data_IF_936800644726
#
_entry.id   IF_936800644726
#
_cell.length_a   1.000
_cell.length_b   1.000
_cell.length_c   1.000
_cell.angle_alpha   90.00
_cell.angle_beta   90.00
_cell.angle_gamma   90.00
#
_symmetry.space_group_name_H-M   'P 1'
#
loop_
_entity.id
_entity.type
_entity.pdbx_description
1 polymer ?
#
# COMPACT_ATOMS: atom_id res chain seq x y z
N UNK A 1 21.00 -42.11 14.69
CA UNK A 1 20.68 -41.80 12.55
C UNK A 1 19.89 -41.44 12.15
N UNK A 2 18.69 -42.09 12.89
CA UNK A 2 17.57 -41.25 12.56
C UNK A 2 17.07 -39.96 12.80
N UNK A 3 17.48 -39.19 13.67
CA UNK A 3 17.40 -37.66 13.96
C UNK A 3 18.66 -37.34 12.02
N UNK A 4 19.21 -37.34 11.94
CA UNK A 4 20.20 -36.85 10.96
C UNK A 4 19.33 -37.08 9.63
N UNK A 5 18.27 -38.27 9.25
CA UNK A 5 18.20 -38.16 8.10
C UNK A 5 16.92 -37.66 8.27
N UNK A 6 16.00 -37.42 9.73
CA UNK A 6 15.11 -36.20 9.25
C UNK A 6 15.58 -34.69 9.12
N UNK A 7 16.56 -34.40 9.76
CA UNK A 7 16.98 -32.97 9.76
C UNK A 7 17.66 -32.81 8.48
N UNK A 8 17.44 -34.16 7.22
CA UNK A 8 17.71 -33.87 6.30
C UNK A 8 16.73 -33.42 5.23
N UNK A 9 15.60 -34.37 5.28
CA UNK A 9 14.60 -34.30 4.90
C UNK A 9 14.21 -32.59 5.21
N UNK A 10 13.65 -32.37 6.22
CA UNK A 10 13.48 -30.72 6.55
C UNK A 10 14.11 -29.61 5.78
N UNK A 11 15.09 -30.06 5.89
CA UNK A 11 16.22 -29.19 5.55
C UNK A 11 15.62 -29.05 4.23
N UNK A 12 15.38 -30.12 2.99
CA UNK A 12 15.06 -29.89 1.42
C UNK A 12 13.64 -29.34 1.43
N UNK A 13 12.57 -29.56 2.17
CA UNK A 13 11.13 -28.51 2.15
C UNK A 13 11.55 -27.83 2.46
N UNK A 14 12.04 -27.10 3.73
CA UNK A 14 12.26 -25.92 3.87
C UNK A 14 12.99 -25.14 3.01
N UNK A 15 13.80 -25.72 2.52
CA UNK A 15 14.35 -24.60 0.91
C UNK A 15 13.58 -24.29 0.15
N UNK A 16 12.20 -25.02 -0.58
CA UNK A 16 11.31 -24.76 -1.24
C UNK A 16 10.27 -23.66 -0.69
N UNK A 17 9.56 -24.44 0.57
CA UNK A 17 9.11 -23.81 1.40
C UNK A 17 9.27 -22.11 2.00
N UNK A 18 9.91 -22.38 2.55
CA UNK A 18 10.53 -20.51 3.11
C UNK A 18 10.29 -19.54 1.95
N UNK A 19 11.21 -19.78 0.58
CA UNK A 19 10.70 -18.65 -0.56
C UNK A 19 9.04 -18.53 -0.84
N UNK A 20 8.19 -19.75 -0.95
CA UNK A 20 7.13 -19.54 -1.17
C UNK A 20 6.97 -19.50 -0.10
N UNK A 21 6.51 -19.39 0.71
CA UNK A 21 6.12 -18.66 2.11
C UNK A 21 6.35 -16.56 2.29
N UNK A 22 7.20 -16.59 1.65
CA UNK A 22 8.39 -14.99 1.65
C UNK A 22 7.00 -14.43 0.46
N UNK A 23 7.12 -15.25 -0.80
CA UNK A 23 5.89 -14.63 -1.37
C UNK A 23 4.61 -14.36 -1.18
N UNK A 24 4.37 -15.30 -0.66
CA UNK A 24 2.52 -15.35 -0.31
C UNK A 24 2.66 -14.01 0.89
N UNK A 25 3.22 -14.10 2.00
CA UNK A 25 3.66 -13.18 3.24
C UNK A 25 3.66 -11.70 2.31
N UNK A 26 4.34 -11.36 1.19
CA UNK A 26 4.84 -10.24 0.47
C UNK A 26 3.26 -9.78 -0.44
N UNK A 27 2.57 -10.53 -1.00
CA UNK A 27 1.64 -10.44 -1.75
C UNK A 27 0.27 -9.86 -0.79
N UNK A 28 0.26 -10.54 -0.03
CA UNK A 28 -0.85 -10.41 0.78
C UNK A 28 -0.76 -8.99 2.08
N UNK A 29 1.15 -8.56 2.35
CA UNK A 29 1.15 -7.37 2.77
C UNK A 29 0.63 -6.13 1.71
N UNK A 30 0.87 -6.77 0.46
CA UNK A 30 0.56 -5.25 -0.50
C UNK A 30 -0.98 -5.59 -0.72
N UNK A 31 -1.97 -6.57 -0.85
CA UNK A 31 -3.04 -6.41 -1.08
C UNK A 31 -3.95 -5.12 0.27
N UNK A 32 -3.33 -5.55 1.08
CA UNK A 32 -3.99 -5.20 2.26
C UNK A 32 -3.54 -3.57 2.38
N UNK A 33 -2.50 -3.36 2.39
CA UNK A 33 -2.01 -2.03 2.21
C UNK A 33 -2.87 -1.09 0.80
N UNK A 34 -2.65 -1.98 -0.18
CA UNK A 34 -3.95 -1.24 -0.89
C UNK A 34 -5.36 -1.17 -0.87
N UNK A 35 -5.84 -2.08 -0.06
CA UNK A 35 -7.08 -1.93 0.81
C UNK A 35 -7.30 -0.53 1.74
N UNK A 36 -6.17 -0.43 2.42
CA UNK A 36 -5.94 0.80 3.18
C UNK A 36 -5.58 1.61 2.62
N UNK A 37 -5.30 2.03 1.50
CA UNK A 37 -5.08 3.37 1.29
C UNK A 37 -6.65 3.60 -0.10
N UNK A 38 -7.17 2.30 -0.82
CA UNK A 38 -8.44 2.24 -1.30
C UNK A 38 -9.65 2.72 -0.81
N UNK A 39 -9.49 2.28 0.35
CA UNK A 39 -10.65 2.52 1.80
C UNK A 39 -10.63 4.27 2.12
N UNK A 40 -10.00 4.96 1.56
CA UNK A 40 -9.80 6.54 1.71
C UNK A 40 -10.81 7.45 0.31
N UNK A 41 -10.61 6.45 -0.53
CA UNK A 41 -11.64 7.36 -1.82
C UNK A 41 -12.96 7.67 -1.26
N UNK A 42 -13.89 7.33 -0.71
CA UNK A 42 -15.27 7.44 0.06
C UNK A 42 -14.83 9.11 0.84
N UNK A 43 -14.14 9.49 1.52
CA UNK A 43 -13.84 10.28 2.44
C UNK A 43 -13.28 11.64 1.35
N UNK A 44 -12.45 11.27 0.12
CA UNK A 44 -11.82 11.68 -1.08
C UNK A 44 -13.25 12.76 -1.57
N UNK A 45 -14.08 11.48 -1.87
CA UNK A 45 -15.07 12.55 -2.36
C UNK A 45 -16.03 13.33 -1.87
N UNK A 46 -16.33 13.07 -0.77
CA UNK A 46 -16.66 13.92 -0.37
C UNK A 46 -16.01 14.82 0.27
N UNK A 47 -14.92 15.12 0.22
CA UNK A 47 -14.24 16.52 -0.07
C UNK A 47 -14.19 17.21 -0.77
N UNK A 48 -13.92 16.56 -1.75
CA UNK A 48 -14.30 16.96 -3.59
C UNK A 48 -16.01 17.85 -3.73
N UNK A 49 -16.72 17.21 -3.35
CA UNK A 49 -17.87 17.66 -3.35
C UNK A 49 -18.44 18.64 -2.30
N UNK A 50 -17.92 18.66 -1.06
CA UNK A 50 -18.09 19.80 0.21
C UNK A 50 -16.78 21.08 -0.42
N UNK A 51 -16.32 20.97 -1.52
CA UNK A 51 -15.22 21.94 -2.16
C UNK A 51 -13.79 22.38 -1.24
N UNK A 52 -13.78 20.82 -0.44
CA UNK A 52 -12.52 21.42 0.98
C UNK A 52 -11.34 20.80 -0.24
N UNK A 53 -10.10 21.16 0.49
CA UNK A 53 -8.89 20.45 0.10
C UNK A 53 -8.58 19.13 0.69
N UNK A 54 -8.86 18.18 0.05
CA UNK A 54 -8.28 16.56 0.98
C UNK A 54 -6.93 16.78 1.37
N UNK A 55 -6.54 16.27 2.57
CA UNK A 55 -5.38 16.17 3.40
C UNK A 55 -5.63 15.00 4.31
N UNK A 56 -4.30 14.53 4.77
CA UNK A 56 -4.18 13.44 5.44
C UNK A 56 -3.59 13.82 7.42
N UNK A 57 -4.37 14.45 8.06
CA UNK A 57 -3.26 15.52 8.80
C UNK A 57 -4.25 15.34 10.19
N UNK A 58 -3.54 15.57 11.25
CA UNK A 58 -4.04 15.86 12.81
C UNK A 58 -4.72 17.22 12.97
N UNK A 59 -4.49 17.70 11.89
CA UNK A 59 -4.76 19.01 12.75
C UNK A 59 -5.62 20.16 11.34
N UNK A 60 -6.23 19.86 10.53
CA UNK A 60 -6.51 20.06 9.48
C UNK A 60 -7.12 21.68 9.48
N UNK A 61 -7.36 22.42 8.75
CA UNK A 61 -7.78 23.85 8.71
C UNK A 61 -9.59 24.17 8.55
N UNK A 62 -10.23 25.00 8.83
CA UNK A 62 -11.94 25.16 8.25
C UNK A 62 -11.97 24.85 6.69
N UNK A 63 -10.50 25.07 5.71
CA UNK A 63 -10.54 24.53 3.97
C UNK A 63 -10.18 23.40 3.68
N UNK A 64 -9.35 22.62 4.68
CA UNK A 64 -9.59 21.13 4.37
C UNK A 64 -10.33 19.83 5.09
N UNK A 65 -9.90 19.17 4.49
CA UNK A 65 -10.90 18.03 4.88
C UNK A 65 -9.67 16.77 4.96
N UNK A 66 -9.84 16.09 6.23
CA UNK A 66 -9.01 15.31 6.74
C UNK A 66 -9.61 14.22 6.43
N UNK A 67 -9.36 12.73 5.60
CA UNK A 67 -9.65 11.75 5.03
C UNK A 67 -9.61 10.46 5.99
N UNK A 68 -9.18 10.99 7.31
CA UNK A 68 -9.69 10.23 8.48
C UNK A 68 -8.74 8.89 8.53
N UNK A 69 -7.69 9.01 7.33
CA UNK A 69 -6.48 7.28 7.32
C UNK A 69 -6.18 7.69 9.16
N UNK A 70 -6.15 6.48 9.55
CA UNK A 70 -5.15 5.60 10.81
C UNK A 70 -3.92 4.96 10.58
N UNK A 71 -3.01 4.68 11.42
CA UNK A 71 -1.59 4.66 11.29
C UNK A 71 -2.04 2.89 10.50
N UNK A 72 -1.02 2.97 9.54
CA UNK A 72 -1.09 1.26 9.06
C UNK A 72 0.67 1.02 9.72
N UNK A 73 0.93 -0.30 9.84
CA UNK A 73 1.88 -1.24 10.71
C UNK A 73 2.81 -1.36 9.27
N UNK A 74 2.29 -1.15 7.67
CA UNK A 74 3.05 -1.92 6.96
C UNK A 74 3.54 -0.67 6.31
N UNK A 75 3.14 0.58 5.95
CA UNK A 75 3.60 1.70 5.54
C UNK A 75 4.37 2.48 6.07
N UNK A 76 5.58 2.76 5.23
CA UNK A 76 6.56 3.93 6.16
C UNK A 76 5.86 5.59 6.44
N UNK A 77 6.56 6.22 7.29
CA UNK A 77 6.46 6.93 7.94
C UNK A 77 5.14 6.95 9.28
N UNK A 78 5.05 7.81 9.75
CA UNK A 78 4.06 7.87 11.04
C UNK A 78 2.94 8.47 11.17
N UNK A 79 1.65 7.48 11.85
CA UNK A 79 0.30 8.33 11.84
C UNK A 79 -0.31 8.84 10.32
N UNK A 80 -0.85 9.98 10.42
CA UNK A 80 -1.40 10.44 8.74
C UNK A 80 -0.70 10.98 8.32
N UNK A 81 0.74 11.11 8.36
CA UNK A 81 1.34 11.30 6.93
C UNK A 81 1.89 10.40 6.47
N UNK A 82 1.70 9.32 6.35
CA UNK A 82 1.93 7.89 5.87
C UNK A 82 1.09 7.82 4.49
N UNK A 83 0.39 8.92 4.41
CA UNK A 83 -0.87 8.95 2.84
C UNK A 83 -0.26 10.39 2.86
N UNK A 84 0.44 10.37 1.35
CA UNK A 84 0.78 11.87 0.92
C UNK A 84 -0.68 11.84 -0.29
N UNK A 85 -1.17 13.10 0.35
CA UNK A 85 -2.08 13.90 -0.54
C UNK A 85 -1.15 14.61 -2.11
N UNK A 86 -1.25 14.54 -3.10
CA UNK A 86 -1.12 15.03 -4.21
C UNK A 86 -1.79 15.62 -5.24
N UNK A 87 -1.50 16.16 -6.13
CA UNK A 87 -2.53 16.75 -7.21
C UNK A 87 -4.15 17.33 -7.01
N UNK A 88 -4.39 17.61 -5.35
CA UNK A 88 -5.77 18.07 -5.34
C UNK A 88 -6.33 19.15 -5.67
N UNK A 89 -6.47 19.19 -6.91
CA UNK A 89 -6.87 20.43 -7.96
C UNK A 89 -8.18 20.37 -8.92
N UNK A 90 -8.93 20.74 -9.11
CA UNK A 90 -9.91 20.65 -10.43
C UNK A 90 -10.62 18.91 -10.33
N UNK A 91 -10.83 18.75 -8.90
CA UNK A 91 -11.40 17.51 -9.12
C UNK A 91 -10.58 16.09 -9.44
N UNK A 92 -9.32 16.21 -9.33
CA UNK A 92 -8.03 15.65 -9.50
C UNK A 92 -7.76 15.22 -8.13
N UNK A 93 -7.25 14.07 -7.45
CA UNK A 93 -6.32 13.68 -6.40
C UNK A 93 -5.94 12.43 -6.61
N UNK A 94 -4.51 12.73 -6.03
CA UNK A 94 -3.75 11.09 -6.02
C UNK A 94 -3.53 10.99 -4.70
N UNK A 95 -3.78 9.70 -3.40
CA UNK A 95 -3.58 9.26 -2.06
C UNK A 95 -2.11 8.55 -2.97
N UNK A 96 -1.13 8.80 -1.95
CA UNK A 96 0.06 7.92 -2.41
C UNK A 96 0.76 7.19 -1.18
N UNK A 97 0.94 6.43 -0.83
CA UNK A 97 1.54 5.46 0.47
C UNK A 97 2.79 4.50 -0.17
N UNK A 98 3.84 4.29 0.86
CA UNK A 98 5.17 4.18 0.16
C UNK A 98 5.05 2.32 1.32
N UNK A 99 5.36 1.52 1.33
CA UNK A 99 5.61 0.63 1.88
C UNK A 99 6.59 0.60 2.71
N UNK A 100 7.18 0.96 4.11
CA UNK A 100 8.08 1.04 4.54
C UNK A 100 7.90 -0.12 6.31
N UNK A 101 7.13 0.44 7.06
CA UNK A 101 6.72 -0.04 8.36
C UNK A 101 7.66 -1.85 8.53
N UNK A 102 6.87 -2.60 9.10
CA UNK A 102 6.95 -3.96 8.67
C UNK A 102 6.63 -4.71 7.87
N UNK A 103 6.41 -4.13 6.87
CA UNK A 103 6.82 -4.82 5.61
C UNK A 103 7.74 -5.58 4.81
N UNK A 104 7.52 -6.61 4.58
CA UNK A 104 8.57 -7.81 4.40
C UNK A 104 9.58 -7.19 3.80
N UNK A 105 11.05 -7.44 3.51
CA UNK A 105 12.11 -7.00 2.56
C UNK A 105 11.99 -7.12 1.35
N UNK A 106 11.57 -7.78 0.61
CA UNK A 106 11.22 -7.65 -1.16
C UNK A 106 9.97 -6.79 -1.43
N UNK A 107 9.56 -6.16 -0.43
CA UNK A 107 8.28 -5.22 -0.81
C UNK A 107 8.60 -3.66 -0.30
N UNK A 108 9.73 -3.76 0.53
CA UNK A 108 9.80 -2.41 1.32
C UNK A 108 10.50 -1.21 0.19
N UNK A 109 9.73 -0.07 0.37
CA UNK A 109 9.82 1.14 -0.64
C UNK A 109 9.08 0.71 -1.74
N UNK A 110 7.97 0.06 -2.29
CA UNK A 110 7.02 0.00 -2.79
C UNK A 110 6.01 1.03 -2.78
N UNK A 111 5.88 2.24 -4.09
CA UNK A 111 4.86 2.66 -3.74
C UNK A 111 3.36 2.63 -4.52
N UNK A 112 2.25 2.82 -3.37
CA UNK A 112 0.81 2.73 -3.74
C UNK A 112 0.45 4.07 -4.34
N UNK A 113 -0.26 4.22 -5.34
CA UNK A 113 -1.24 5.30 -5.69
C UNK A 113 -2.26 5.25 -6.28
N UNK A 114 -3.08 5.86 -5.44
CA UNK A 114 -4.39 6.23 -5.65
C UNK A 114 -4.50 7.31 -6.38
N UNK A 115 -5.42 7.22 -8.10
CA UNK A 115 -5.72 8.63 -8.59
C UNK A 115 -7.03 8.34 -8.87
N UNK A 116 -7.98 9.63 -8.89
CA UNK A 116 -8.90 10.34 -9.23
C UNK A 116 -8.84 10.93 -10.55
N UNK A 117 -9.19 10.92 -11.65
CA UNK A 117 -9.05 11.71 -13.07
C UNK A 117 -10.11 12.80 -12.32
N UNK A 118 -9.98 14.01 -13.32
CA UNK A 118 -11.19 14.97 -13.18
C UNK A 118 -12.75 14.60 -13.71
N UNK A 119 -12.72 13.08 -14.26
CA UNK A 119 -14.38 12.55 -14.64
C UNK A 119 -14.54 11.83 -13.28
N UNK A 120 -13.88 11.76 -12.61
CA UNK A 120 -14.48 10.97 -11.16
C UNK A 120 -14.03 9.34 -11.14
N UNK A 121 -13.34 9.06 -12.37
CA UNK A 121 -12.80 7.41 -12.54
C UNK A 121 -11.83 7.33 -11.31
N UNK A 122 -11.35 6.15 -10.75
CA UNK A 122 -10.62 5.93 -9.56
C UNK A 122 -9.51 5.32 -10.51
N UNK A 123 -8.69 5.11 -10.53
CA UNK A 123 -7.30 3.93 -10.68
C UNK A 123 -6.08 3.85 -9.64
N UNK A 124 -5.76 2.77 -9.49
CA UNK A 124 -4.79 2.68 -8.25
C UNK A 124 -3.51 1.57 -9.37
N UNK A 125 -2.44 2.20 -8.90
CA UNK A 125 -1.11 1.87 -9.58
C UNK A 125 0.05 1.48 -8.82
N UNK A 126 1.24 0.83 -8.39
CA UNK A 126 2.09 -0.02 -7.99
C UNK A 126 3.16 1.14 -8.55
N UNK A 127 3.55 2.58 -8.49
CA UNK A 127 4.19 3.44 -9.63
C UNK A 127 6.06 3.56 -8.98
N UNK A 128 6.23 3.18 -7.92
CA UNK A 128 7.79 2.50 -7.87
C UNK A 128 7.71 0.79 -7.11
N UNK A 129 8.45 0.18 -6.93
CA UNK A 129 9.36 -1.01 -6.76
C UNK A 129 10.36 -1.20 -6.03
N UNK A 130 10.91 -1.95 -5.42
CA UNK A 130 12.15 -2.57 -5.09
C UNK A 130 13.12 -3.07 -6.15
N UNK A 131 14.29 -3.89 -5.87
CA UNK A 131 14.64 -4.83 -6.93
C UNK A 131 14.65 -5.82 -6.46
N UNK A 132 14.14 -6.36 -5.47
CA UNK A 132 13.66 -7.78 -5.15
C UNK A 132 12.26 -8.07 -5.18
N UNK A 133 11.31 -6.88 -5.96
CA UNK A 133 10.27 -7.15 -6.39
C UNK A 133 9.44 -7.88 -7.33
N UNK A 134 8.84 -8.93 -7.11
CA UNK A 134 8.12 -10.01 -7.98
C UNK A 134 7.08 -9.43 -8.67
N UNK A 135 6.61 -9.75 -9.90
CA UNK A 135 5.44 -8.78 -10.16
C UNK A 135 4.21 -9.55 -9.76
N UNK A 136 4.21 -10.61 -9.29
CA UNK A 136 2.97 -11.74 -8.60
C UNK A 136 2.36 -10.81 -6.98
N UNK A 137 3.20 -10.21 -6.88
CA UNK A 137 3.02 -9.21 -5.81
C UNK A 137 2.30 -8.35 -5.98
N UNK A 138 1.84 -7.71 -6.46
CA UNK A 138 1.00 -7.03 -7.24
C UNK A 138 -0.57 -7.44 -7.41
N UNK A 139 -1.58 -6.81 -6.79
CA UNK A 139 -2.72 -7.21 -7.05
C UNK A 139 -3.83 -7.16 -8.38
N UNK A 140 -4.60 -7.53 -9.10
CA UNK A 140 -4.98 -7.33 -10.20
C UNK A 140 -5.61 -5.84 -10.61
N UNK A 141 -6.30 -5.46 -9.03
CA UNK A 141 -6.98 -4.18 -8.66
C UNK A 141 -6.07 -3.00 -8.87
N UNK A 142 -4.75 -3.30 -8.41
CA UNK A 142 -3.64 -2.38 -8.41
C UNK A 142 -2.38 -2.85 -9.19
N UNK A 143 -2.43 -3.28 -10.46
CA UNK A 143 -0.94 -3.19 -11.27
C UNK A 143 0.00 -2.44 -11.21
N UNK A 144 1.05 -2.77 -11.49
CA UNK A 144 2.68 -2.47 -11.20
C UNK A 144 2.20 -1.44 -12.86
N UNK A 145 2.75 -0.29 -12.53
CA UNK A 145 2.46 0.65 -13.85
C UNK A 145 4.02 0.84 -13.76
#
# INVERSE_FOLDING_TARGET
IELMIVVAIIGILAAIAIPQYQDYTARTQVTRAVSEVSALKTAAESAILEGKEIVSTKTPNDTQYDIGFTESTLLDLKGKEQIKVTDNKNGTVQLVATLGGSSGSAIKGAVITVSRDAQGVWSCNITKTPTAWKPNYAPANCPKS
#
